data_IF_267219122880
#
_entry.id   IF_267219122880
#
_cell.length_a   1.000
_cell.length_b   1.000
_cell.length_c   1.000
_cell.angle_alpha   90.00
_cell.angle_beta   90.00
_cell.angle_gamma   90.00
#
_symmetry.space_group_name_H-M   'P 1'
#
loop_
_entity.id
_entity.type
_entity.pdbx_description
1 polymer ?
#
# COMPACT_ATOMS: atom_id res chain seq x y z
N UNK A 1 -19.83 -5.41 30.78
CA UNK A 1 -19.80 -6.05 29.20
C UNK A 1 -18.92 -5.64 28.36
N UNK A 2 -17.78 -6.35 27.74
CA UNK A 2 -16.96 -5.70 26.93
C UNK A 2 -17.71 -5.93 25.45
N UNK A 3 -17.03 -4.13 25.46
CA UNK A 3 -17.65 -3.88 23.86
C UNK A 3 -16.60 -4.53 22.43
N UNK A 4 -17.38 -5.18 22.12
CA UNK A 4 -16.87 -5.85 20.86
C UNK A 4 -16.74 -4.90 19.85
N UNK A 5 -15.85 -4.58 19.49
CA UNK A 5 -15.50 -4.09 18.23
C UNK A 5 -15.77 -4.55 17.13
N UNK A 6 -17.27 -4.48 16.70
CA UNK A 6 -17.53 -5.10 15.68
C UNK A 6 -17.29 -4.70 14.37
N UNK A 7 -15.86 -5.00 14.25
CA UNK A 7 -15.24 -4.18 12.64
C UNK A 7 -15.99 -5.32 11.43
N UNK A 8 -16.80 -4.51 10.81
CA UNK A 8 -17.49 -5.28 9.97
C UNK A 8 -16.37 -6.41 9.16
N UNK A 9 -16.68 -7.65 9.04
CA UNK A 9 -15.79 -8.62 8.83
C UNK A 9 -16.24 -8.95 7.37
N UNK A 10 -17.30 -8.65 6.80
CA UNK A 10 -18.12 -8.19 5.41
C UNK A 10 -17.24 -7.74 4.53
N UNK A 11 -16.77 -6.45 5.27
CA UNK A 11 -16.45 -5.25 4.50
C UNK A 11 -14.61 -5.19 4.64
N UNK A 12 -14.42 -5.95 5.33
CA UNK A 12 -13.08 -6.24 5.44
C UNK A 12 -12.41 -7.42 4.40
N UNK A 13 -13.10 -8.28 4.12
CA UNK A 13 -13.36 -9.51 3.02
C UNK A 13 -13.16 -9.00 1.80
N UNK A 14 -14.60 -8.36 1.59
CA UNK A 14 -14.39 -7.58 0.34
C UNK A 14 -13.28 -6.73 -0.18
N UNK A 15 -12.62 -6.09 0.66
CA UNK A 15 -11.41 -5.28 0.50
C UNK A 15 -10.33 -6.37 0.46
N UNK A 16 -10.32 -6.85 1.39
CA UNK A 16 -8.87 -7.79 0.99
C UNK A 16 -8.58 -8.25 -0.12
N UNK A 17 -10.07 -9.31 -0.39
CA UNK A 17 -9.91 -9.75 -1.72
C UNK A 17 -10.09 -8.74 -3.20
N UNK A 18 -10.16 -7.29 -2.81
CA UNK A 18 -9.60 -6.30 -4.14
C UNK A 18 -8.56 -6.08 -3.83
N UNK A 19 -7.64 -6.31 -2.55
CA UNK A 19 -6.60 -6.16 -2.74
C UNK A 19 -5.73 -7.55 -3.52
N UNK A 20 -5.64 -8.51 -3.17
CA UNK A 20 -5.46 -9.83 -3.98
C UNK A 20 -5.64 -9.62 -4.77
N UNK A 21 -6.83 -9.65 -5.62
CA UNK A 21 -7.50 -9.29 -7.07
C UNK A 21 -6.28 -8.37 -7.73
N UNK A 22 -6.13 -7.52 -7.35
CA UNK A 22 -5.62 -6.13 -8.20
C UNK A 22 -3.87 -6.35 -7.80
N UNK A 23 -3.41 -7.24 -6.86
CA UNK A 23 -1.93 -8.05 -6.83
C UNK A 23 -2.10 -8.90 -8.17
N UNK A 24 -2.71 -9.49 -7.93
CA UNK A 24 -3.06 -10.86 -9.51
C UNK A 24 -3.00 -9.81 -10.35
N UNK A 25 -3.86 -9.10 -10.90
CA UNK A 25 -4.02 -8.47 -12.15
C UNK A 25 -2.79 -7.76 -12.21
N UNK A 26 -2.00 -7.14 -11.51
CA UNK A 26 -0.68 -6.25 -12.06
C UNK A 26 0.81 -7.38 -11.92
N UNK A 27 0.06 -8.73 -11.73
CA UNK A 27 1.15 -10.13 -11.56
C UNK A 27 2.18 -9.91 -10.88
N UNK A 28 2.17 -9.19 -9.40
CA UNK A 28 2.58 -9.08 -8.08
C UNK A 28 2.13 -9.64 -7.37
N UNK A 29 3.25 -10.58 -6.17
CA UNK A 29 3.01 -11.50 -5.93
C UNK A 29 3.41 -10.70 -3.87
N UNK A 30 2.57 -11.32 -3.02
CA UNK A 30 2.61 -10.27 -1.70
C UNK A 30 4.21 -10.70 -1.19
N UNK A 31 4.92 -11.92 -1.67
CA UNK A 31 6.38 -12.19 -1.55
C UNK A 31 7.22 -11.22 -2.02
N UNK A 32 7.10 -10.88 -3.52
CA UNK A 32 7.70 -9.87 -4.35
C UNK A 32 7.50 -8.58 -3.33
N UNK A 33 6.86 -8.41 -2.93
CA UNK A 33 6.29 -7.08 -2.70
C UNK A 33 6.97 -6.49 -1.13
N UNK A 34 7.06 -8.19 -0.54
CA UNK A 34 7.40 -8.17 0.63
C UNK A 34 9.48 -8.20 0.51
N UNK A 35 9.97 -8.59 -0.53
CA UNK A 35 11.21 -8.65 -0.92
C UNK A 35 11.58 -6.97 -1.47
N UNK A 36 10.69 -6.37 -2.31
CA UNK A 36 10.85 -5.22 -2.92
C UNK A 36 11.02 -4.08 -1.86
N UNK A 37 10.36 -4.27 -0.61
CA UNK A 37 10.25 -3.13 0.14
C UNK A 37 11.31 -3.32 1.18
N UNK A 38 12.24 -4.85 1.49
CA UNK A 38 13.07 -5.34 2.82
C UNK A 38 12.12 -5.43 3.82
N UNK A 39 10.49 -5.65 3.67
CA UNK A 39 9.75 -5.90 5.12
C UNK A 39 9.73 -7.48 5.11
N UNK A 40 9.27 -7.89 6.32
CA UNK A 40 8.80 -9.04 6.82
C UNK A 40 7.80 -9.52 5.93
N UNK A 41 7.59 -10.75 5.22
CA UNK A 41 6.71 -11.44 4.14
C UNK A 41 4.91 -11.75 5.20
N UNK A 42 5.51 -11.68 6.45
CA UNK A 42 4.22 -11.64 7.54
C UNK A 42 3.37 -10.41 7.46
N UNK A 43 4.58 -8.93 7.85
CA UNK A 43 3.86 -7.68 7.91
C UNK A 43 3.34 -7.80 6.64
N UNK A 44 3.34 -7.94 5.51
CA UNK A 44 2.83 -7.93 4.41
C UNK A 44 1.43 -7.98 3.90
N UNK A 45 1.68 -9.40 4.56
CA UNK A 45 0.47 -10.38 4.75
C UNK A 45 -0.55 -9.81 5.45
N UNK A 46 -0.38 -9.65 6.58
CA UNK A 46 -1.01 -8.85 8.09
C UNK A 46 -1.35 -7.15 7.54
N UNK A 47 -0.78 -6.71 6.89
CA UNK A 47 -1.61 -5.40 5.84
C UNK A 47 -2.43 -5.43 4.84
N UNK A 48 -2.26 -6.43 3.96
CA UNK A 48 -2.78 -6.74 2.70
C UNK A 48 -4.25 -7.36 3.17
N UNK A 49 -4.49 -7.86 4.54
CA UNK A 49 -5.42 -8.18 4.83
C UNK A 49 -6.08 -7.72 5.82
N UNK A 50 -5.75 -6.35 5.81
CA UNK A 50 -6.22 -5.32 6.52
C UNK A 50 -6.40 -5.76 8.18
N UNK A 51 -5.71 -6.68 8.21
CA UNK A 51 -5.46 -6.61 10.01
C UNK A 51 -4.59 -5.86 10.58
N UNK A 52 -3.49 -5.06 9.98
CA UNK A 52 -2.74 -3.98 10.67
C UNK A 52 -2.35 -2.80 9.22
N UNK A 53 -2.01 -1.79 9.97
CA UNK A 53 -2.15 -0.21 9.22
C UNK A 53 -0.38 -0.91 8.76
N UNK A 54 -0.45 -0.23 7.57
CA UNK A 54 1.35 -0.33 7.00
C UNK A 54 1.66 0.65 5.65
N UNK A 55 1.79 2.15 6.11
CA UNK A 55 1.25 3.33 5.01
C UNK A 55 2.62 2.52 4.30
N UNK A 56 4.17 2.21 4.20
CA UNK A 56 4.63 1.74 2.82
C UNK A 56 4.38 0.74 1.91
N UNK A 57 3.72 -0.32 2.40
CA UNK A 57 2.82 -1.18 2.43
C UNK A 57 1.29 -0.87 1.14
N UNK A 58 0.86 -0.31 2.04
CA UNK A 58 -0.37 0.34 1.18
C UNK A 58 -0.40 1.51 0.08
N UNK A 59 1.40 1.87 0.15
CA UNK A 59 1.11 3.06 -0.99
C UNK A 59 2.17 1.97 -1.98
N UNK A 60 2.75 1.30 -1.76
CA UNK A 60 3.03 0.11 -2.79
C UNK A 60 2.30 -0.85 -3.43
N UNK A 61 1.50 -0.95 -2.87
CA UNK A 61 0.28 -1.82 -3.15
C UNK A 61 -0.36 -0.41 -4.50
N UNK A 62 -0.75 0.17 -3.91
CA UNK A 62 -1.58 1.55 -4.68
C UNK A 62 -0.97 1.58 -5.99
N UNK A 63 0.48 1.85 -5.94
CA UNK A 63 1.36 1.99 -6.44
C UNK A 63 1.50 1.03 -7.94
N UNK A 64 2.01 0.06 -7.10
CA UNK A 64 2.08 -1.28 -7.94
C UNK A 64 0.83 -1.80 -9.28
N UNK A 65 -0.53 -1.65 -8.24
CA UNK A 65 -1.57 -2.07 -8.85
C UNK A 65 -2.27 -0.91 -9.92
N UNK A 66 -1.55 0.11 -9.93
CA UNK A 66 -2.38 1.67 -10.44
C UNK A 66 -3.75 1.86 -10.11
N UNK A 67 -4.14 1.20 -8.82
CA UNK A 67 -5.21 1.60 -8.50
C UNK A 67 -5.17 2.12 -7.33
N UNK A 68 -6.62 3.39 -7.30
CA UNK A 68 -6.99 4.61 -6.57
C UNK A 68 -6.53 3.93 -4.82
N UNK A 69 -6.11 4.16 -4.05
CA UNK A 69 -6.28 4.26 -2.91
C UNK A 69 -8.04 3.90 -2.06
N UNK A 70 -8.54 4.79 -2.60
CA UNK A 70 -9.54 4.68 -2.00
C UNK A 70 -10.37 3.71 -2.41
N UNK A 71 -10.34 2.84 -3.63
CA UNK A 71 -10.70 1.69 -4.01
C UNK A 71 -10.17 0.07 -3.40
N UNK A 72 -8.83 0.17 -2.87
CA UNK A 72 -8.04 -0.79 -2.05
C UNK A 72 -8.27 -0.57 -1.30
N UNK A 73 -8.77 0.67 -0.17
CA UNK A 73 -8.71 0.53 1.29
C UNK A 73 -9.96 1.21 2.11
N UNK A 74 -10.75 1.72 0.62
CA UNK A 74 -12.18 1.80 1.51
C UNK A 74 -12.14 3.76 1.90
N UNK A 75 -10.56 4.09 2.19
CA UNK A 75 -10.67 5.76 2.35
C UNK A 75 -9.35 6.34 1.63
N UNK A 76 -9.62 7.40 1.54
CA UNK A 76 -8.68 8.61 0.76
C UNK A 76 -7.08 8.13 1.39
N UNK A 77 -6.28 8.41 0.15
CA UNK A 77 -4.86 8.40 0.87
C UNK A 77 -4.53 8.98 1.89
N UNK A 78 -3.64 8.84 3.12
CA UNK A 78 -3.37 9.93 3.88
C UNK A 78 -2.23 10.16 3.42
N UNK A 79 -2.35 11.60 3.99
CA UNK A 79 -0.63 12.47 3.96
C UNK A 79 -0.08 11.47 4.94
N UNK A 80 1.54 11.24 4.40
CA UNK A 80 2.21 10.83 5.20
C UNK A 80 3.30 11.50 5.68
N UNK A 81 3.26 11.16 7.07
CA UNK A 81 4.07 12.10 8.03
C UNK A 81 5.71 11.56 7.70
N UNK A 82 6.58 13.03 7.80
CA UNK A 82 7.80 13.15 7.46
C UNK A 82 8.35 11.92 7.46
N UNK A 83 8.53 11.11 8.85
CA UNK A 83 8.77 9.97 8.78
C UNK A 83 8.55 8.54 7.46
N UNK A 84 7.36 8.87 7.17
CA UNK A 84 6.99 7.71 6.93
C UNK A 84 7.36 8.33 4.72
N UNK A 85 7.15 9.36 4.40
CA UNK A 85 7.67 9.62 3.23
C UNK A 85 9.17 9.71 3.49
N UNK A 86 10.04 9.20 4.26
CA UNK A 86 11.38 8.96 4.14
C UNK A 86 11.75 7.70 4.16
N UNK A 87 11.02 6.91 4.84
CA UNK A 87 10.63 5.26 4.44
C UNK A 87 10.18 4.52 3.07
N UNK A 88 9.22 5.06 2.51
CA UNK A 88 8.91 5.30 1.36
C UNK A 88 9.48 5.86 0.03
N UNK A 89 10.56 6.59 0.94
CA UNK A 89 11.96 7.29 -0.49
C UNK A 89 13.16 6.12 -0.32
N UNK A 90 12.99 5.65 0.95
CA UNK A 90 14.36 4.63 1.72
C UNK A 90 13.75 3.43 0.59
N UNK A 91 12.59 2.62 0.92
CA UNK A 91 12.73 1.18 0.90
C UNK A 91 11.40 1.14 -0.14
N UNK A 92 10.98 1.91 -0.98
CA UNK A 92 9.93 1.49 -1.63
C UNK A 92 10.20 2.38 -3.04
N UNK A 93 11.48 3.28 -3.23
CA UNK A 93 12.24 4.21 -3.76
C UNK A 93 10.84 4.88 -4.32
N UNK A 94 10.04 5.54 -3.28
CA UNK A 94 8.35 6.02 -3.94
C UNK A 94 8.35 7.70 -3.12
N UNK A 95 7.68 8.53 -3.95
CA UNK A 95 7.16 10.05 -3.59
C UNK A 95 6.27 10.06 -3.27
N UNK A 96 5.61 10.81 -2.19
CA UNK A 96 4.16 11.57 -2.30
C UNK A 96 4.36 12.72 -3.18
N UNK A 97 3.20 12.33 -3.82
CA UNK A 97 2.98 13.80 -4.81
C UNK A 97 1.56 14.41 -4.33
N UNK A 98 1.00 14.08 -3.48
CA UNK A 98 -0.38 14.72 -3.06
C UNK A 98 -1.66 14.81 -3.72
N UNK A 99 -1.47 14.18 -5.12
CA UNK A 99 -2.48 13.88 -6.38
C UNK A 99 -3.25 12.73 -5.46
N UNK A 100 -4.50 12.94 -5.95
CA UNK A 100 -5.64 11.72 -5.89
C UNK A 100 -5.78 11.01 -6.42
N UNK A 101 -5.65 10.85 -7.67
CA UNK A 101 -5.78 9.63 -8.36
C UNK A 101 -4.22 8.94 -8.39
N UNK A 102 -3.03 9.31 -8.43
CA UNK A 102 -1.74 9.07 -8.32
C UNK A 102 -1.33 9.42 -6.68
N UNK A 103 -1.40 9.02 -6.01
CA UNK A 103 -0.83 9.72 -4.40
C UNK A 103 0.62 9.27 -4.43
N UNK A 104 1.39 8.60 -5.12
CA UNK A 104 2.54 7.85 -4.80
C UNK A 104 3.10 7.37 -6.54
N UNK A 105 4.93 8.58 -6.91
CA UNK A 105 5.56 8.51 -7.86
C UNK A 105 6.62 7.39 -7.71
N UNK A 106 7.29 6.62 -9.00
CA UNK A 106 8.37 6.26 -8.99
C UNK A 106 9.60 7.83 -8.37
N UNK A 107 10.19 7.52 -7.33
CA UNK A 107 11.41 7.96 -7.29
C UNK A 107 12.36 7.48 -8.93
N UNK A 108 12.27 8.30 -9.89
CA UNK A 108 13.01 7.87 -11.15
C UNK A 108 14.33 8.43 -10.74
N UNK A 109 15.58 8.25 -10.95
CA UNK A 109 16.77 8.61 -10.52
C UNK A 109 16.65 9.69 -12.22
N UNK A 110 16.68 10.65 -11.83
CA UNK A 110 16.33 11.78 -13.23
C UNK A 110 17.87 11.79 -13.44
N UNK A 111 18.51 10.09 -14.43
CA UNK A 111 19.32 10.01 -15.42
C UNK A 111 18.84 10.88 -16.52
N UNK A 112 18.69 12.28 -16.80
CA UNK A 112 18.92 13.27 -17.71
C UNK A 112 20.56 12.90 -17.84
N UNK A 113 21.00 12.57 -18.19
CA UNK A 113 22.28 12.51 -19.07
C UNK A 113 22.68 12.78 -20.05
N UNK A 114 23.67 14.00 -20.32
CA UNK A 114 24.19 14.14 -21.06
C UNK A 114 23.62 15.75 -21.78
#
# INVERSE_FOLDING_TARGET
MPAINTVNRDGLDSLHARRVGALAEAGITRTQLADMLGISRTWVWKVVAGERSGHAVECAVTHYTGKSHEWLWGRPAPKPTPEQAWRLRQRAKLRWTGDPDRPFESVRKNTEGA
#
